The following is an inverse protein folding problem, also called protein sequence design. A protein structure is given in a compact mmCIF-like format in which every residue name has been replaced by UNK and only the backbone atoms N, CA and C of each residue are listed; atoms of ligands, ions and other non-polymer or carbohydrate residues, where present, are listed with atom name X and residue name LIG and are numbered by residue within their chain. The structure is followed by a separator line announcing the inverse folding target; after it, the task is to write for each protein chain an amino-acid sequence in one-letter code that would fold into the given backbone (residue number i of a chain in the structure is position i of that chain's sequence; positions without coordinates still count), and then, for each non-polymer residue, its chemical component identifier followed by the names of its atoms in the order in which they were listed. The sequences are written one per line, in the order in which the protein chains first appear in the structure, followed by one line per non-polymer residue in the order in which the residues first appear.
data_IF_621074609065
#
_entry.id   IF_621074609065
#
_cell.length_a   1.000
_cell.length_b   1.000
_cell.length_c   1.000
_cell.angle_alpha   90.00
_cell.angle_beta   90.00
_cell.angle_gamma   90.00
#
_symmetry.space_group_name_H-M   'P 1'
#
loop_
_entity.id
_entity.type
_entity.pdbx_description
1 polymer ?
#
# COMPACT_ATOMS: atom_id res chain seq x y z
N UNK A 1 -38.81 -28.32 24.81
CA UNK A 1 -37.79 -27.10 24.87
C UNK A 1 -36.72 -27.39 24.71
N UNK A 2 -35.81 -28.18 25.24
CA UNK A 2 -34.39 -28.23 25.16
C UNK A 2 -33.78 -28.53 24.19
N UNK A 3 -33.98 -29.03 22.95
CA UNK A 3 -33.48 -29.29 21.51
C UNK A 3 -33.33 -27.98 20.98
N UNK A 4 -34.54 -27.03 21.00
CA UNK A 4 -34.12 -25.70 20.50
C UNK A 4 -32.89 -25.05 20.48
N UNK A 5 -32.58 -24.98 21.74
CA UNK A 5 -31.67 -23.93 22.80
C UNK A 5 -30.61 -24.56 22.75
N UNK A 6 -30.13 -26.21 22.50
CA UNK A 6 -28.88 -26.92 21.67
C UNK A 6 -28.43 -26.40 20.23
N UNK A 7 -29.79 -26.43 19.69
CA UNK A 7 -29.38 -26.12 17.95
C UNK A 7 -28.75 -24.58 18.08
N UNK A 8 -29.65 -23.54 18.97
CA UNK A 8 -28.89 -22.24 18.85
C UNK A 8 -27.85 -22.15 19.39
N UNK A 9 -27.43 -22.53 20.41
CA UNK A 9 -25.93 -22.11 20.74
C UNK A 9 -24.84 -22.71 20.32
N UNK A 10 -25.14 -23.84 19.50
CA UNK A 10 -24.09 -24.80 18.70
C UNK A 10 -23.88 -23.41 17.08
N UNK A 11 -24.86 -23.29 16.87
CA UNK A 11 -24.94 -21.89 15.91
C UNK A 11 -24.24 -21.03 16.24
N UNK A 12 -24.38 -20.19 17.33
CA UNK A 12 -23.51 -19.61 17.97
C UNK A 12 -22.18 -19.55 18.11
N UNK A 13 -21.90 -21.00 18.66
CA UNK A 13 -20.32 -21.31 18.89
C UNK A 13 -19.63 -20.75 17.43
N UNK A 14 -20.74 -22.24 15.97
CA UNK A 14 -20.01 -21.74 14.38
C UNK A 14 -19.84 -20.04 14.44
N UNK A 15 -20.18 -18.91 14.90
CA UNK A 15 -20.11 -18.25 14.31
C UNK A 15 -18.66 -17.32 15.29
N UNK A 16 -18.15 -17.91 16.12
CA UNK A 16 -17.06 -17.56 17.51
C UNK A 16 -16.24 -18.22 16.18
N UNK A 17 -15.58 -18.67 15.98
CA UNK A 17 -14.78 -19.14 15.09
C UNK A 17 -13.97 -18.72 13.84
N UNK A 18 -15.12 -17.93 13.11
CA UNK A 18 -14.62 -17.41 11.78
C UNK A 18 -13.81 -16.23 11.88
N UNK A 19 -13.95 -15.75 12.83
CA UNK A 19 -12.82 -13.88 13.03
C UNK A 19 -11.59 -14.42 12.97
N UNK A 20 -10.38 -15.56 12.24
CA UNK A 20 -8.58 -14.96 12.27
C UNK A 20 -8.54 -13.81 11.54
N UNK A 21 -7.96 -13.01 12.62
CA UNK A 21 -7.51 -11.57 11.71
C UNK A 21 -6.65 -12.06 9.94
N UNK A 22 -7.40 -11.00 8.73
CA UNK A 22 -6.13 -11.55 7.59
C UNK A 22 -4.62 -11.41 7.99
N UNK A 23 -3.99 -12.50 7.32
CA UNK A 23 -2.51 -12.34 7.25
C UNK A 23 -2.02 -11.32 7.25
N UNK A 24 -1.23 -10.56 6.80
CA UNK A 24 -0.71 -9.24 6.15
C UNK A 24 -0.09 -9.26 5.39
N UNK A 25 -0.46 -8.52 4.59
CA UNK A 25 0.48 -8.78 2.98
C UNK A 25 1.55 -8.66 2.80
N UNK A 26 2.62 -7.86 4.00
CA UNK A 26 3.75 -7.68 3.58
C UNK A 26 4.00 -7.93 5.23
N UNK A 27 5.45 -8.60 5.23
CA UNK A 27 6.41 -9.36 6.48
C UNK A 27 6.40 -7.82 7.26
N UNK A 28 6.75 -8.07 9.11
CA UNK A 28 6.78 -6.41 9.67
C UNK A 28 8.15 -5.79 9.06
N UNK A 29 9.55 -6.58 8.61
CA UNK A 29 10.44 -5.97 8.02
C UNK A 29 11.00 -5.82 6.53
N UNK A 30 10.16 -5.74 5.74
CA UNK A 30 9.59 -5.79 4.83
C UNK A 30 10.46 -4.61 3.58
N UNK A 31 9.45 -3.49 4.49
CA UNK A 31 10.11 -1.57 4.32
C UNK A 31 11.11 -1.34 4.78
N UNK A 32 12.53 -0.69 4.00
CA UNK A 32 13.47 -0.59 3.99
C UNK A 32 13.34 1.24 4.64
N UNK A 33 13.55 1.89 5.69
CA UNK A 33 13.89 2.60 5.94
C UNK A 33 15.42 3.82 5.89
N UNK A 34 15.49 4.56 5.08
CA UNK A 34 16.90 5.63 4.72
C UNK A 34 16.84 6.57 5.51
N UNK A 35 17.74 7.12 6.33
CA UNK A 35 17.64 8.72 6.22
C UNK A 35 17.38 9.78 5.74
N UNK A 36 17.12 10.86 5.69
CA UNK A 36 16.10 11.77 5.55
C UNK A 36 17.51 12.42 4.60
N UNK A 37 18.68 12.17 5.17
CA UNK A 37 19.97 12.87 4.40
C UNK A 37 20.18 12.43 3.29
N UNK A 38 19.85 11.09 3.21
CA UNK A 38 20.65 10.43 2.02
C UNK A 38 19.67 10.63 0.84
N UNK A 39 20.38 11.03 -0.31
CA UNK A 39 19.40 11.45 -1.82
C UNK A 39 19.01 10.09 -2.29
N UNK A 40 17.59 9.98 -2.70
CA UNK A 40 17.10 8.98 -3.48
C UNK A 40 17.63 9.18 -4.67
N UNK A 41 17.91 8.19 -5.46
CA UNK A 41 18.19 8.32 -6.98
C UNK A 41 17.00 9.10 -7.30
N UNK A 42 17.51 9.60 -8.70
CA UNK A 42 16.97 10.31 -9.78
C UNK A 42 15.85 9.67 -10.26
N UNK A 43 14.65 10.44 -10.63
CA UNK A 43 13.81 9.72 -11.54
C UNK A 43 14.14 9.10 -12.75
N UNK A 44 14.40 7.32 -12.97
CA UNK A 44 14.90 7.04 -14.08
C UNK A 44 13.59 7.59 -15.06
N UNK A 45 14.17 8.20 -16.02
CA UNK A 45 12.92 8.02 -16.86
C UNK A 45 12.69 6.69 -17.58
N UNK A 46 11.13 6.45 -17.43
CA UNK A 46 10.73 5.20 -18.09
C UNK A 46 10.83 5.45 -19.41
N UNK A 47 12.38 4.42 -19.63
CA UNK A 47 11.91 3.92 -20.82
C UNK A 47 11.30 2.73 -21.55
N UNK A 48 10.11 3.49 -22.49
CA UNK A 48 8.85 2.54 -22.46
C UNK A 48 7.91 2.96 -21.59
N UNK A 49 6.91 2.84 -21.77
CA UNK A 49 5.41 2.64 -21.26
C UNK A 49 5.92 0.76 -20.72
N UNK A 50 6.14 1.15 -19.15
CA UNK A 50 5.95 -0.56 -18.39
C UNK A 50 4.83 -1.41 -19.08
N UNK A 51 5.28 -2.80 -19.49
CA UNK A 51 4.18 -3.60 -19.33
C UNK A 51 3.05 -3.77 -17.98
N UNK A 52 1.99 -4.26 -18.49
CA UNK A 52 1.50 -4.46 -17.06
C UNK A 52 1.82 -5.85 -16.46
N UNK A 53 2.02 -5.45 -15.24
CA UNK A 53 2.98 -6.71 -14.49
C UNK A 53 1.32 -7.77 -13.38
N UNK A 54 1.24 -8.92 -13.07
CA UNK A 54 0.08 -9.26 -12.72
C UNK A 54 0.70 -9.87 -11.14
N UNK A 55 0.26 -9.36 -10.16
CA UNK A 55 -0.02 -9.74 -8.74
C UNK A 55 -0.80 -10.44 -8.29
N UNK A 56 -0.91 -11.16 -7.37
CA UNK A 56 -2.24 -11.84 -6.57
C UNK A 56 -2.19 -10.86 -5.27
N UNK A 57 -3.43 -10.98 -5.07
CA UNK A 57 -4.52 -10.48 -3.70
C UNK A 57 -5.03 -10.76 -3.55
N UNK A 58 -5.28 -11.59 -2.17
CA UNK A 58 -5.91 -12.73 -1.86
C UNK A 58 -6.77 -13.65 -2.65
N UNK A 59 -5.58 -13.96 -3.51
CA UNK A 59 -5.35 -15.45 -4.24
C UNK A 59 -6.12 -15.04 -5.47
N UNK A 60 -6.50 -13.69 -6.01
CA UNK A 60 -6.63 -13.58 -6.55
C UNK A 60 -5.53 -12.54 -8.03
N UNK A 61 -5.33 -13.18 -9.48
CA UNK A 61 -4.29 -12.62 -10.23
C UNK A 61 -5.22 -11.25 -10.56
N UNK A 62 -4.11 -9.76 -10.42
CA UNK A 62 -5.06 -8.99 -11.12
C UNK A 62 -3.74 -8.09 -11.68
N UNK A 63 -4.14 -7.43 -12.46
CA UNK A 63 -3.08 -6.63 -13.50
C UNK A 63 -2.92 -5.17 -12.86
N UNK A 64 -1.77 -4.70 -13.33
CA UNK A 64 -1.62 -3.53 -12.78
C UNK A 64 -0.66 -2.84 -13.90
N UNK A 65 -0.84 -1.77 -14.10
CA UNK A 65 -0.24 -0.90 -15.17
C UNK A 65 1.66 -0.56 -14.84
N UNK A 66 1.46 0.15 -13.53
CA UNK A 66 2.59 -0.08 -12.33
C UNK A 66 2.98 -0.89 -11.34
N UNK A 67 4.11 -1.56 -11.19
CA UNK A 67 4.32 -2.17 -9.75
C UNK A 67 5.53 -1.77 -9.29
N UNK A 68 5.42 -0.65 -8.21
CA UNK A 68 6.84 0.25 -7.45
C UNK A 68 7.47 -0.75 -6.97
N UNK A 69 8.61 -0.82 -6.71
CA UNK A 69 9.80 -1.85 -6.01
C UNK A 69 11.10 -0.83 -5.82
N UNK A 70 11.25 -0.50 -4.46
CA UNK A 70 12.49 0.06 -3.86
C UNK A 70 12.09 1.57 -3.77
N UNK A 71 13.02 2.62 -4.03
CA UNK A 71 12.52 3.68 -3.54
C UNK A 71 11.36 4.23 -4.13
N UNK A 72 10.28 4.81 -2.93
CA UNK A 72 8.92 5.01 -3.29
C UNK A 72 9.04 6.83 -3.57
N UNK A 73 10.20 7.59 -3.47
CA UNK A 73 10.67 8.60 -3.61
C UNK A 73 10.95 8.99 -5.18
N UNK A 74 10.44 10.21 -5.73
CA UNK A 74 10.96 10.78 -7.14
C UNK A 74 10.44 10.13 -7.88
N UNK A 75 8.85 9.66 -7.99
CA UNK A 75 8.06 8.63 -8.76
C UNK A 75 6.68 9.16 -9.21
N UNK A 76 6.59 9.14 -10.62
CA UNK A 76 4.91 9.65 -11.23
C UNK A 76 4.39 8.55 -11.30
N UNK A 77 3.26 8.22 -10.71
CA UNK A 77 2.48 7.18 -10.64
C UNK A 77 1.55 7.74 -12.07
N UNK A 78 0.81 6.70 -12.18
CA UNK A 78 -0.59 6.63 -13.54
C UNK A 78 -1.19 5.59 -13.79
N UNK A 79 -2.41 5.81 -13.70
CA UNK A 79 -3.23 3.95 -14.12
C UNK A 79 -3.81 3.17 -12.58
N UNK A 80 -3.52 1.82 -12.98
CA UNK A 80 -3.89 1.40 -11.94
C UNK A 80 -2.61 0.60 -11.11
N UNK A 81 -1.92 1.11 -9.92
CA UNK A 81 -0.67 0.84 -9.71
C UNK A 81 -0.70 -0.10 -8.21
N UNK A 82 0.45 -0.72 -8.29
CA UNK A 82 0.50 -1.75 -6.98
C UNK A 82 1.82 -1.00 -6.09
N UNK A 83 1.92 -1.03 -5.04
CA UNK A 83 3.25 -0.78 -4.28
C UNK A 83 3.37 -1.64 -3.40
N UNK A 84 4.25 -2.23 -3.77
CA UNK A 84 5.26 -3.60 -3.69
C UNK A 84 5.36 -3.45 -1.95
N UNK A 85 6.34 -4.89 -1.10
CA UNK A 85 6.38 -4.83 0.10
C UNK A 85 7.87 -4.23 0.29
N UNK A 86 8.96 -4.38 -0.97
CA UNK A 86 10.19 -4.28 -0.87
C UNK A 86 10.62 -2.65 -1.20
N UNK A 87 9.59 -1.45 -0.78
CA UNK A 87 10.05 -0.20 -0.66
C UNK A 87 11.12 0.65 0.00
N UNK A 88 11.49 1.61 -0.73
CA UNK A 88 12.36 2.23 0.43
C UNK A 88 11.41 3.68 0.28
N UNK A 89 11.39 4.03 2.01
CA UNK A 89 10.76 5.39 2.48
C UNK A 89 11.65 6.40 3.32
N UNK A 90 11.95 7.41 3.59
CA UNK A 90 12.62 8.29 4.01
C UNK A 90 12.09 7.73 5.34
N UNK A 91 13.21 7.90 6.36
CA UNK A 91 12.90 7.83 7.64
C UNK A 91 11.87 8.94 8.44
N UNK A 92 11.10 8.45 9.22
CA UNK A 92 10.66 9.58 10.15
C UNK A 92 10.28 9.32 11.83
N UNK A 93 10.03 10.51 12.73
CA UNK A 93 10.21 10.32 13.97
C UNK A 93 8.71 9.73 14.37
N UNK A 94 8.07 11.10 14.79
CA UNK A 94 6.53 10.97 15.14
C UNK A 94 4.92 10.66 14.20
N UNK A 95 5.18 11.10 13.26
CA UNK A 95 3.91 10.96 11.92
C UNK A 95 4.70 10.23 10.45
N UNK A 96 4.11 9.59 10.09
CA UNK A 96 4.92 8.34 8.48
C UNK A 96 4.21 10.34 7.44
N UNK A 97 5.86 11.50 7.51
CA UNK A 97 5.72 12.38 6.50
C UNK A 97 7.06 11.99 5.12
N UNK A 98 7.14 11.01 4.88
CA UNK A 98 8.37 10.45 4.27
C UNK A 98 8.01 10.81 2.75
N UNK A 99 6.84 11.35 2.51
CA UNK A 99 6.79 12.30 1.45
C UNK A 99 6.95 13.82 1.38
N UNK A 100 7.43 14.40 2.44
CA UNK A 100 7.95 15.67 2.91
C UNK A 100 9.53 15.93 1.72
N UNK A 101 9.24 17.25 1.15
CA UNK A 101 10.50 17.58 0.20
C UNK A 101 10.74 16.17 -1.20
N UNK A 102 9.97 15.48 -1.61
CA UNK A 102 10.22 14.23 -2.43
C UNK A 102 9.52 14.54 -3.79
N UNK A 103 10.18 14.24 -4.62
CA UNK A 103 8.86 14.64 -6.09
C UNK A 103 8.14 13.41 -5.80
N UNK A 104 7.15 13.68 -5.53
CA UNK A 104 5.85 12.12 -5.60
C UNK A 104 5.12 12.48 -6.63
N UNK A 105 4.77 12.05 -7.72
CA UNK A 105 3.29 12.57 -8.45
C UNK A 105 2.63 11.99 -8.56
N UNK A 106 1.41 12.03 -8.64
CA UNK A 106 0.14 10.88 -8.49
C UNK A 106 -0.73 11.49 -9.72
N UNK A 107 -1.10 11.01 -11.13
CA UNK A 107 -1.63 11.27 -11.80
C UNK A 107 -3.35 11.37 -11.92
N UNK A 108 -3.75 12.39 -12.35
CA UNK A 108 -5.48 12.08 -12.22
C UNK A 108 -6.35 10.45 -12.81
N UNK A 109 -6.62 10.44 -11.63
CA UNK A 109 -7.41 9.24 -11.91
C UNK A 109 -6.65 8.00 -11.30
N UNK A 110 -5.47 8.25 -10.87
CA UNK A 110 -4.75 6.78 -11.08
C UNK A 110 -5.24 6.40 -9.66
N UNK A 111 -4.87 4.90 -9.48
CA UNK A 111 -5.61 4.10 -8.14
C UNK A 111 -4.48 3.40 -7.48
N UNK A 112 -4.20 3.46 -6.62
CA UNK A 112 -3.23 3.16 -5.50
C UNK A 112 -3.60 2.03 -5.00
N UNK A 113 -2.79 0.90 -5.02
CA UNK A 113 -3.10 -0.22 -4.30
C UNK A 113 -1.55 -0.60 -3.01
N UNK A 114 -1.88 -1.02 -2.11
CA UNK A 114 -0.56 -0.80 -1.52
C UNK A 114 -0.71 -2.00 -0.28
N UNK A 115 0.67 -2.59 -0.65
CA UNK A 115 1.00 -4.60 0.33
C UNK A 115 0.73 -4.16 1.64
N UNK A 116 2.20 -2.64 2.27
CA UNK A 116 1.70 -2.02 3.83
C UNK A 116 0.79 -2.12 4.21
N UNK A 117 -0.65 -1.70 3.46
CA UNK A 117 -1.80 -1.63 3.84
C UNK A 117 -3.00 -2.35 3.57
N UNK A 118 -2.32 -3.56 3.59
CA UNK A 118 -3.41 -4.65 3.65
C UNK A 118 -4.04 -4.59 2.01
N UNK A 119 -3.24 -3.92 0.92
CA UNK A 119 -3.57 -4.47 -0.65
C UNK A 119 -4.98 -3.42 -0.53
N UNK A 120 -5.52 -2.60 0.97
CA UNK A 120 -6.22 -1.62 0.60
C UNK A 120 -6.00 -0.52 -1.12
N UNK A 121 -7.04 -0.26 -1.73
CA UNK A 121 -7.38 0.67 -2.58
C UNK A 121 -7.35 2.08 -2.16
N UNK A 122 -6.37 3.00 -2.82
CA UNK A 122 -6.12 4.39 -2.25
C UNK A 122 -6.66 5.14 -3.49
N UNK A 123 -7.63 6.09 -3.32
CA UNK A 123 -8.00 6.99 -4.72
C UNK A 123 -7.57 8.64 -4.86
N UNK A 124 -7.11 9.37 -3.40
CA UNK A 124 -7.18 10.27 -2.89
C UNK A 124 -4.97 10.68 -3.04
N UNK A 125 -4.63 9.36 -3.37
CA UNK A 125 -2.78 9.36 -3.41
C UNK A 125 -2.49 9.31 -1.78
N UNK A 126 -0.35 9.17 -1.83
CA UNK A 126 -0.49 9.01 -0.80
C UNK A 126 -0.24 10.42 0.21
N UNK A 127 -0.15 11.60 -0.16
CA UNK A 127 0.21 12.66 0.36
C UNK A 127 -0.72 13.10 1.12
N UNK A 128 -1.96 12.86 1.07
CA UNK A 128 -3.16 13.27 2.23
C UNK A 128 -2.58 12.36 3.27
N UNK A 129 -1.73 11.64 3.51
CA UNK A 129 -1.57 10.83 4.74
C UNK A 129 0.02 11.15 4.89
N UNK A 130 0.47 10.98 4.12
CA UNK A 130 2.04 11.05 4.03
C UNK A 130 2.71 12.05 4.11
N UNK A 131 2.56 13.93 3.94
CA UNK A 131 2.83 14.60 3.75
C UNK A 131 2.44 15.12 5.10
N UNK A 132 3.62 16.00 5.87
CA UNK A 132 2.79 17.11 7.20
C UNK A 132 2.20 18.02 6.57
N UNK A 133 1.57 18.42 7.31
CA UNK A 133 0.22 19.08 7.22
C UNK A 133 0.46 20.72 5.98
N UNK A 134 -0.26 20.84 5.51
CA UNK A 134 -0.63 21.35 4.02
C UNK A 134 0.70 21.31 3.05
N UNK A 135 0.85 19.95 2.34
CA UNK A 135 1.05 20.10 1.32
C UNK A 135 1.01 20.91 0.31
N UNK A 136 2.73 21.62 -0.35
CA UNK A 136 2.95 22.17 -1.43
C UNK A 136 1.58 22.20 -2.90
N UNK A 137 1.22 23.57 -2.52
CA UNK A 137 -0.31 23.83 -3.40
C UNK A 137 0.47 23.39 -5.09
N UNK A 138 -0.39 22.62 -5.91
CA UNK A 138 -0.14 22.77 -7.02
C UNK A 138 0.47 23.43 -8.27
#
# INVERSE_FOLDING_TARGET
MHSRTTLTILLLMLFLTACQPAKPACQPDAITYQKSTTPFPEPTPAMGAALPEQVEIDGKMMEFDQVIHGPLCNNTLSGQVYIACDIVVAEWKDKPNFLDGCNFVVEPGTIIYVAAHQNAAYYKGCASCHVSGEGVKP
#
